data_IF_556687293305
#
_entry.id   IF_556687293305
#
_cell.length_a   1.000
_cell.length_b   1.000
_cell.length_c   1.000
_cell.angle_alpha   90.00
_cell.angle_beta   90.00
_cell.angle_gamma   90.00
#
_symmetry.space_group_name_H-M   'P 1'
#
loop_
_entity.id
_entity.type
_entity.pdbx_description
1 polymer ?
#
# COMPACT_ATOMS: atom_id res chain seq x y z
N UNK A 1 -1.17 -4.08 -10.19
CA UNK A 1 0.31 -3.90 -9.76
C UNK A 1 -0.18 -3.91 -8.14
N UNK A 2 1.30 -4.69 -7.36
CA UNK A 2 1.45 -5.01 -5.69
C UNK A 2 3.00 -4.12 -5.56
N UNK A 3 2.40 -2.84 -5.07
CA UNK A 3 3.57 -2.01 -4.10
C UNK A 3 3.69 -2.71 -2.77
N UNK A 4 5.14 -3.19 -2.50
CA UNK A 4 5.63 -3.73 -1.10
C UNK A 4 6.25 -2.73 -0.39
N UNK A 5 5.86 -1.89 0.85
CA UNK A 5 6.72 -1.20 1.65
C UNK A 5 6.90 -1.19 3.06
N UNK A 6 7.70 -1.30 3.25
CA UNK A 6 7.92 -1.63 4.62
C UNK A 6 8.49 -0.39 5.42
N UNK A 7 8.03 -0.24 7.02
CA UNK A 7 7.89 1.07 7.77
C UNK A 7 8.68 0.56 8.60
N UNK A 8 9.64 1.55 9.42
CA UNK A 8 9.83 1.24 10.72
C UNK A 8 8.54 1.43 11.59
N UNK A 9 8.35 1.19 12.79
CA UNK A 9 7.38 1.87 13.96
C UNK A 9 7.55 3.23 13.67
N UNK A 10 8.62 3.74 13.58
CA UNK A 10 8.08 5.86 13.82
C UNK A 10 8.19 6.26 12.74
N UNK A 11 8.27 5.35 11.30
CA UNK A 11 7.50 6.25 10.34
C UNK A 11 5.81 5.71 10.45
N UNK A 12 5.53 5.22 11.18
CA UNK A 12 4.19 5.36 11.33
C UNK A 12 3.09 6.72 10.39
N UNK A 13 3.62 7.83 10.84
CA UNK A 13 2.98 8.88 10.21
C UNK A 13 2.99 8.95 8.68
N UNK A 14 4.87 8.16 8.08
CA UNK A 14 4.74 8.43 6.40
C UNK A 14 3.54 7.22 5.97
N UNK A 15 3.50 5.92 6.74
CA UNK A 15 2.77 5.27 6.55
C UNK A 15 1.27 5.35 5.60
N UNK A 16 0.41 6.49 6.76
CA UNK A 16 -0.55 7.02 6.78
C UNK A 16 -0.85 7.88 5.37
N UNK A 17 0.29 8.85 5.63
CA UNK A 17 0.23 9.55 4.49
C UNK A 17 0.65 9.21 2.87
N UNK A 18 1.43 8.05 2.94
CA UNK A 18 1.32 6.98 1.57
C UNK A 18 0.21 6.29 1.60
N UNK A 19 -0.49 6.14 2.42
CA UNK A 19 -2.29 4.79 2.34
C UNK A 19 -3.34 6.10 1.90
N UNK A 20 -3.25 7.16 2.00
CA UNK A 20 -4.08 8.60 1.61
C UNK A 20 -3.97 8.69 0.10
N UNK A 21 -2.33 9.15 -0.13
CA UNK A 21 -1.78 9.36 -1.39
C UNK A 21 -2.53 8.13 -2.29
N UNK A 22 -2.02 6.90 -1.87
CA UNK A 22 -2.23 6.39 -2.70
C UNK A 22 -3.94 6.01 -3.17
N UNK A 23 -4.60 5.78 -1.90
CA UNK A 23 -6.40 5.82 -1.96
C UNK A 23 -6.93 6.91 -2.56
N UNK A 24 -6.31 8.54 -2.29
CA UNK A 24 -6.57 9.35 -3.51
C UNK A 24 -6.19 9.18 -4.96
N UNK A 25 -4.88 8.50 -4.98
CA UNK A 25 -4.50 8.31 -6.89
C UNK A 25 -5.34 6.66 -7.27
N UNK A 26 -5.90 5.87 -6.34
CA UNK A 26 -6.37 4.35 -6.63
C UNK A 26 -7.05 4.13 -5.99
N UNK A 27 -8.43 4.81 -6.03
CA UNK A 27 -9.82 4.37 -4.98
C UNK A 27 -9.88 3.00 -4.43
N UNK A 28 -9.63 2.27 -5.47
CA UNK A 28 -9.82 0.56 -5.47
C UNK A 28 -8.70 0.26 -5.12
N UNK A 29 -7.25 0.58 -4.45
CA UNK A 29 -6.73 0.07 -3.93
C UNK A 29 -7.13 -0.74 -2.45
N UNK A 30 -6.35 -1.88 -2.41
CA UNK A 30 -6.38 -2.68 -1.01
C UNK A 30 -5.27 -2.43 -0.21
N UNK A 31 -5.01 -1.98 0.70
CA UNK A 31 -4.19 -2.32 2.18
C UNK A 31 -4.06 -3.57 2.65
N UNK A 32 -3.19 -3.85 2.50
CA UNK A 32 -2.65 -5.12 3.68
C UNK A 32 -1.86 -4.96 4.34
N UNK A 33 -1.85 -4.83 5.47
CA UNK A 33 -1.05 -4.92 6.47
C UNK A 33 -0.78 -6.07 7.01
N UNK A 34 1.08 -6.46 6.84
CA UNK A 34 1.45 -7.78 7.76
C UNK A 34 1.78 -7.70 9.17
N UNK A 35 2.14 -8.38 9.73
CA UNK A 35 3.06 -8.41 11.11
C UNK A 35 3.92 -8.01 10.79
N UNK A 36 4.61 -6.68 12.25
CA UNK A 36 5.91 -6.49 11.72
C UNK A 36 6.84 -8.09 11.83
N UNK A 37 7.87 -7.70 11.20
CA UNK A 37 9.28 -8.32 10.92
C UNK A 37 10.15 -8.00 10.49
N UNK A 38 11.44 -8.30 11.54
CA UNK A 38 12.59 -7.93 11.43
C UNK A 38 12.81 -6.09 11.49
N UNK A 39 11.69 -6.14 12.83
CA UNK A 39 11.89 -4.32 13.32
C UNK A 39 10.55 -3.73 12.19
N UNK A 40 10.37 -4.10 11.13
CA UNK A 40 9.41 -3.42 10.12
C UNK A 40 8.15 -3.76 10.11
N UNK A 41 7.06 -2.75 9.97
CA UNK A 41 5.55 -3.26 9.52
C UNK A 41 5.97 -3.12 8.19
N UNK A 42 5.37 -4.35 7.51
CA UNK A 42 5.32 -4.41 6.17
C UNK A 42 3.70 -4.57 6.38
N UNK A 43 3.62 -3.25 4.68
CA UNK A 43 2.41 -3.00 4.13
C UNK A 43 2.40 -3.22 2.75
N UNK A 44 1.28 -4.15 2.46
CA UNK A 44 1.23 -4.43 0.73
C UNK A 44 0.51 -3.65 0.11
N UNK A 45 -0.16 -2.95 -0.67
CA UNK A 45 -0.75 -1.80 -1.48
C UNK A 45 -0.96 -2.69 -2.78
N UNK A 46 -2.22 -3.10 -3.11
CA UNK A 46 -2.84 -3.68 -4.37
C UNK A 46 -3.38 -2.71 -5.14
N UNK A 47 -2.65 -2.11 -5.91
CA UNK A 47 -3.51 -1.16 -6.48
C UNK A 47 -4.05 -1.95 -8.30
N UNK A 48 -5.81 -2.19 -8.22
CA UNK A 48 -6.12 -2.61 -9.40
C UNK A 48 -5.61 -2.09 -10.46
N UNK A 49 -4.96 -3.06 -11.64
CA UNK A 49 -5.05 -2.72 -12.75
C UNK A 49 -6.19 -2.46 -13.59
N UNK A 50 -6.61 -1.12 -14.13
CA UNK A 50 -8.04 -1.46 -15.19
C UNK A 50 -7.42 -2.38 -15.97
N UNK A 51 -8.24 -3.77 -16.12
CA UNK A 51 -8.30 -4.40 -16.94
C UNK A 51 -8.17 -4.01 -18.57
N UNK A 52 -7.24 -4.43 -18.93
CA UNK A 52 -7.20 -3.90 -20.74
C UNK A 52 -8.84 -4.21 -20.90
N UNK A 53 -9.26 -3.45 -21.54
CA UNK A 53 -10.51 -3.24 -22.28
C UNK A 53 -10.23 -3.91 -23.78
N UNK A 54 -10.52 -5.38 -23.60
CA UNK A 54 -10.20 -5.90 -24.80
C UNK A 54 -11.57 -5.65 -25.82
N UNK A 55 -11.36 -5.08 -26.66
CA UNK A 55 -12.34 -4.31 -27.71
C UNK A 55 -12.24 -5.64 -28.36
#
# INVERSE_FOLDING_TARGET
MKIRVAYTEVEQGRKKQHENAVKGLFPDTKVKETAPKDGFLHTVLTVPMPKKSTK
#
